data_IF_259843501392
#
_entry.id   IF_259843501392
#
_cell.length_a   1.000
_cell.length_b   1.000
_cell.length_c   1.000
_cell.angle_alpha   90.00
_cell.angle_beta   90.00
_cell.angle_gamma   90.00
#
_symmetry.space_group_name_H-M   'P 1'
#
loop_
_entity.id
_entity.type
_entity.pdbx_description
1 polymer ?
#
# COMPACT_ATOMS: atom_id res chain seq x y z
N UNK A 1 0.83 -6.43 -9.81
CA UNK A 1 0.98 -4.78 -9.71
C UNK A 1 0.14 -4.03 -10.35
N UNK A 2 -0.79 -3.49 -9.50
CA UNK A 2 -1.48 -2.39 -10.26
C UNK A 2 -1.32 -1.00 -9.52
N UNK A 3 -1.32 -0.22 -10.70
CA UNK A 3 -1.06 1.49 -10.33
C UNK A 3 -2.18 2.15 -9.87
N UNK A 4 -2.74 2.74 -9.53
CA UNK A 4 -3.69 3.50 -9.39
C UNK A 4 -3.41 5.10 -9.53
N UNK A 5 -4.35 5.84 -10.61
CA UNK A 5 -3.93 7.33 -10.51
C UNK A 5 -4.66 7.95 -10.87
N UNK A 6 -6.30 7.38 -11.24
CA UNK A 6 -7.22 8.34 -11.17
C UNK A 6 -8.58 7.71 -10.24
N UNK A 7 -9.33 8.77 -10.19
CA UNK A 7 -10.93 8.16 -9.48
C UNK A 7 -11.76 7.34 -10.07
N UNK A 8 -11.74 7.12 -11.92
CA UNK A 8 -12.12 5.92 -12.18
C UNK A 8 -11.36 5.08 -12.31
N UNK A 9 -10.39 4.67 -11.95
CA UNK A 9 -9.69 3.55 -11.43
C UNK A 9 -9.49 2.67 -10.17
N UNK A 10 -10.00 3.62 -9.08
CA UNK A 10 -10.39 3.59 -8.03
C UNK A 10 -11.74 3.05 -7.92
N UNK A 11 -12.76 3.55 -8.51
CA UNK A 11 -14.13 2.96 -8.48
C UNK A 11 -13.91 1.87 -9.27
N UNK A 12 -13.13 0.67 -9.48
CA UNK A 12 -13.30 -0.29 -10.79
C UNK A 12 -12.70 -1.56 -9.49
N UNK A 13 -12.09 -0.68 -8.35
CA UNK A 13 -11.10 -1.69 -7.13
C UNK A 13 -12.17 -2.25 -6.32
N UNK A 14 -11.72 -3.42 -6.22
CA UNK A 14 -12.72 -4.83 -4.98
C UNK A 14 -11.15 -5.09 -3.86
N UNK A 15 -11.74 -5.11 -2.71
CA UNK A 15 -13.32 -4.70 -2.02
C UNK A 15 -13.98 -3.50 -1.75
N UNK A 16 -14.56 -3.23 -1.28
CA UNK A 16 -15.33 -1.92 -0.99
C UNK A 16 -14.88 -0.71 -0.37
N UNK A 17 -14.54 -1.94 0.98
CA UNK A 17 -13.62 -1.23 2.06
C UNK A 17 -12.10 -0.69 1.03
N UNK A 18 -11.55 -1.07 0.65
CA UNK A 18 -10.31 -0.64 -0.21
C UNK A 18 -10.57 0.36 -0.80
N UNK A 19 -11.28 0.66 -1.79
CA UNK A 19 -12.25 0.81 -2.66
C UNK A 19 -12.18 2.81 -1.88
N UNK A 20 -13.37 2.19 -0.85
CA UNK A 20 -13.24 3.67 0.38
C UNK A 20 -12.30 4.09 0.86
N UNK A 21 -11.21 3.69 1.40
CA UNK A 21 -9.90 3.96 1.86
C UNK A 21 -9.10 4.84 0.63
N UNK A 22 -9.26 4.04 -0.38
CA UNK A 22 -8.29 4.85 -1.66
C UNK A 22 -9.02 6.14 -2.02
N UNK A 23 -10.53 5.96 -1.80
CA UNK A 23 -11.29 7.43 -1.93
C UNK A 23 -10.88 8.72 -1.16
N UNK A 24 -10.71 8.11 0.06
CA UNK A 24 -10.75 8.79 1.23
C UNK A 24 -9.24 9.61 1.14
N UNK A 25 -8.22 8.71 0.86
CA UNK A 25 -6.90 9.25 0.52
C UNK A 25 -6.61 10.46 -0.77
N UNK A 26 -7.58 9.89 -1.48
CA UNK A 26 -7.28 10.47 -3.18
C UNK A 26 -7.92 12.10 -2.54
N UNK A 27 -9.09 12.81 -1.65
CA UNK A 27 -9.78 13.30 -1.53
C UNK A 27 -8.96 14.32 -0.06
N UNK A 28 -7.81 13.58 0.66
CA UNK A 28 -6.89 13.78 1.74
C UNK A 28 -5.74 14.55 0.64
N UNK A 29 -5.27 14.30 -0.32
CA UNK A 29 -4.53 14.68 -0.78
C UNK A 29 -4.94 15.50 -2.00
N UNK A 30 -6.30 15.79 -2.59
CA UNK A 30 -7.12 16.80 -3.05
C UNK A 30 -7.01 18.46 -2.35
N UNK A 31 -6.92 17.96 -1.38
CA UNK A 31 -6.27 19.30 -0.10
C UNK A 31 -5.15 20.07 -0.48
N UNK A 32 -4.35 19.65 -0.98
CA UNK A 32 -2.85 19.95 -0.99
C UNK A 32 -3.14 20.65 -3.00
N UNK A 33 -3.44 19.39 -3.31
CA UNK A 33 -3.43 19.75 -5.08
C UNK A 33 -4.55 19.08 -5.60
N UNK A 34 -4.95 19.69 -7.26
CA UNK A 34 -5.87 19.90 -8.04
C UNK A 34 -6.06 18.36 -8.04
N UNK A 35 -5.01 17.73 -8.70
CA UNK A 35 -5.35 16.57 -8.68
C UNK A 35 -4.45 15.32 -8.19
N UNK A 36 -5.11 14.56 -7.35
CA UNK A 36 -4.30 13.54 -6.32
C UNK A 36 -3.26 13.07 -7.16
N UNK A 37 -3.05 12.55 -7.99
CA UNK A 37 -2.45 11.69 -9.00
C UNK A 37 -0.90 12.20 -9.04
N UNK A 38 -0.93 13.97 -8.59
CA UNK A 38 0.58 15.02 -8.57
C UNK A 38 0.96 14.46 -7.27
N UNK A 39 0.16 14.32 -6.07
CA UNK A 39 1.14 14.46 -4.64
C UNK A 39 1.27 12.51 -4.33
N UNK A 40 -0.30 11.60 -4.58
CA UNK A 40 0.37 10.32 -4.58
C UNK A 40 -0.46 9.32 -5.85
N UNK A 41 0.93 8.04 -5.26
CA UNK A 41 0.15 7.00 -6.19
C UNK A 41 -0.11 6.20 -5.49
N UNK A 42 -1.68 4.98 -5.59
CA UNK A 42 -1.52 4.25 -5.10
C UNK A 42 -1.55 3.17 -5.77
N UNK A 43 -0.82 2.14 -5.10
CA UNK A 43 -0.30 1.10 -5.71
C UNK A 43 -0.85 -0.30 -4.87
N UNK A 44 -1.80 -1.25 -5.73
CA UNK A 44 -2.27 -2.52 -5.00
C UNK A 44 -0.99 -3.86 -5.33
N UNK A 45 -0.93 -4.11 -4.20
CA UNK A 45 -0.08 -5.60 -4.79
C UNK A 45 -0.73 -6.65 -5.57
N UNK A 46 -0.67 -7.51 -5.92
CA UNK A 46 -1.67 -8.56 -6.19
C UNK A 46 -0.75 -10.07 -6.25
N UNK A 47 -1.70 -11.07 -5.82
CA UNK A 47 -1.04 -12.11 -5.66
C UNK A 47 0.15 -12.82 -6.80
N UNK A 48 1.48 -12.40 -6.66
CA UNK A 48 2.24 -12.75 -7.67
C UNK A 48 3.32 -12.20 -7.46
N UNK A 49 3.06 -10.72 -7.09
CA UNK A 49 3.95 -9.63 -7.51
C UNK A 49 4.99 -9.79 -6.17
N UNK A 50 6.12 -9.50 -6.51
CA UNK A 50 7.67 -9.27 -5.57
C UNK A 50 7.95 -7.89 -4.99
N UNK A 51 8.68 -7.87 -3.52
CA UNK A 51 8.98 -6.56 -3.28
C UNK A 51 9.32 -5.86 -4.43
N UNK A 52 10.63 -6.62 -5.19
CA UNK A 52 11.70 -6.32 -5.76
C UNK A 52 10.56 -5.49 -6.82
N UNK A 53 9.65 -6.04 -7.54
CA UNK A 53 9.04 -5.22 -8.57
C UNK A 53 8.30 -3.49 -8.24
N UNK A 54 7.89 -3.83 -6.66
CA UNK A 54 7.56 -2.75 -5.95
C UNK A 54 8.69 -1.50 -5.66
N UNK A 55 10.01 -2.31 -5.56
CA UNK A 55 11.13 -1.25 -5.77
C UNK A 55 11.69 -0.68 -6.88
N UNK A 56 11.54 -1.58 -7.86
CA UNK A 56 11.44 -0.84 -9.24
C UNK A 56 10.27 0.29 -9.64
N UNK A 57 8.71 0.15 -9.12
CA UNK A 57 7.78 0.94 -9.29
C UNK A 57 8.17 2.24 -8.58
N UNK A 58 8.54 2.26 -7.17
CA UNK A 58 9.08 2.96 -6.85
C UNK A 58 10.39 3.83 -6.78
N UNK A 59 11.03 3.19 -7.41
CA UNK A 59 12.59 3.56 -7.84
C UNK A 59 13.56 3.48 -6.30
N UNK A 60 12.88 2.72 -5.49
CA UNK A 60 13.49 2.77 -4.09
C UNK A 60 13.54 1.13 -3.78
N UNK A 61 14.61 0.75 -3.00
CA UNK A 61 14.89 -0.04 -2.53
C UNK A 61 14.06 -0.86 -1.42
N UNK A 62 12.71 -1.03 -1.52
CA UNK A 62 11.71 -1.55 -0.12
C UNK A 62 12.13 -2.16 0.76
N UNK A 63 12.92 -3.02 0.67
CA UNK A 63 13.60 -4.18 1.27
C UNK A 63 14.33 -3.67 2.22
N UNK A 64 14.59 -2.79 1.95
CA UNK A 64 15.90 -1.83 3.06
C UNK A 64 15.65 -0.37 3.37
N UNK A 65 14.71 -0.22 3.08
CA UNK A 65 13.51 1.28 3.98
C UNK A 65 12.41 0.73 4.61
N UNK A 66 12.07 1.30 5.70
CA UNK A 66 10.97 1.14 6.40
C UNK A 66 10.12 2.36 5.40
N UNK A 67 8.36 1.90 5.71
CA UNK A 67 7.60 2.70 5.04
C UNK A 67 7.38 3.90 6.14
N UNK A 68 7.56 5.15 6.12
CA UNK A 68 7.08 6.36 6.88
C UNK A 68 5.90 5.86 7.79
N UNK A 69 5.01 5.24 7.19
CA UNK A 69 3.82 4.72 8.07
C UNK A 69 3.20 3.58 7.47
N UNK A 70 2.52 2.63 8.18
CA UNK A 70 1.73 1.58 8.12
C UNK A 70 0.84 1.32 8.72
N UNK A 71 -0.59 1.54 8.01
CA UNK A 71 -1.90 1.10 9.03
C UNK A 71 -2.75 -0.28 8.14
N UNK A 72 -3.71 -1.05 8.65
CA UNK A 72 -4.09 -2.14 8.42
C UNK A 72 -5.63 -1.37 8.25
N UNK A 73 -5.81 -1.99 6.90
CA UNK A 73 -7.04 -1.31 6.25
C UNK A 73 -7.99 -2.27 5.35
N UNK A 74 -8.67 -3.01 6.69
CA UNK A 74 -9.44 -4.45 6.18
C UNK A 74 -8.40 -5.95 5.94
N UNK A 75 -8.25 -6.38 5.32
CA UNK A 75 -7.62 -7.70 4.77
C UNK A 75 -6.32 -6.75 4.32
N UNK A 76 -6.26 -5.74 3.98
CA UNK A 76 -4.72 -4.99 3.66
C UNK A 76 -4.00 -4.00 4.54
N UNK A 77 -2.65 -4.34 3.75
CA UNK A 77 -1.62 -3.60 5.30
C UNK A 77 -1.78 -2.58 3.85
N UNK A 78 -1.64 -0.81 4.52
CA UNK A 78 -1.18 0.17 3.62
C UNK A 78 0.35 0.49 4.24
N UNK A 79 1.24 0.58 3.46
CA UNK A 79 2.42 0.95 3.65
C UNK A 79 2.39 2.24 3.32
N UNK A 80 2.77 3.40 3.58
CA UNK A 80 2.98 4.71 2.91
C UNK A 80 4.17 5.14 3.07
N UNK A 81 5.17 5.52 1.73
CA UNK A 81 6.48 5.95 1.72
C UNK A 81 6.60 7.26 1.17
N UNK A 82 7.19 8.58 1.87
CA UNK A 82 7.70 9.73 1.01
C UNK A 82 8.97 9.55 -0.04
N UNK A 83 8.09 10.12 -1.42
CA UNK A 83 9.47 9.86 -2.07
C UNK A 83 9.98 11.53 -2.56
N UNK A 84 9.62 11.99 -2.18
CA UNK A 84 10.37 13.66 -1.82
C UNK A 84 10.11 14.59 -1.19
N UNK A 85 10.87 15.62 -1.01
CA UNK A 85 10.88 16.22 0.02
C UNK A 85 9.52 17.47 0.08
N UNK A 86 9.02 17.98 -1.11
CA UNK A 86 7.59 17.86 -1.62
C UNK A 86 6.11 16.86 -0.51
N UNK A 87 6.44 16.01 0.01
CA UNK A 87 5.90 15.00 0.45
C UNK A 87 4.98 14.28 -0.27
N UNK A 88 5.18 13.84 -1.66
CA UNK A 88 4.62 13.55 -2.81
C UNK A 88 5.28 12.00 -2.35
N UNK A 89 4.74 10.76 -2.93
CA UNK A 89 4.82 9.55 -2.37
C UNK A 89 4.02 8.67 -3.04
N UNK A 90 3.82 7.40 -2.57
CA UNK A 90 3.83 6.13 -2.71
C UNK A 90 2.50 5.66 -1.56
N UNK A 91 1.30 4.98 -1.88
CA UNK A 91 0.55 4.61 -0.88
C UNK A 91 0.43 2.99 -1.13
N UNK A 92 0.93 2.11 -0.81
CA UNK A 92 0.92 0.47 -1.67
C UNK A 92 0.04 -0.44 -0.08
N UNK A 93 -1.04 -0.50 -1.30
CA UNK A 93 -1.65 -1.62 -0.11
C UNK A 93 -1.48 -3.05 -0.61
N UNK A 94 -0.82 -3.95 0.40
CA UNK A 94 -0.72 -5.41 0.28
C UNK A 94 -1.52 -6.73 1.02
N UNK A 95 -2.47 -7.33 0.06
CA UNK A 95 -3.28 -8.04 0.89
C UNK A 95 -2.49 -8.83 2.13
N UNK A 96 -3.11 -9.08 3.39
CA UNK A 96 -2.66 -9.47 4.73
C UNK A 96 -2.23 -11.35 4.16
N UNK A 97 -2.94 -11.78 2.99
CA UNK A 97 -2.16 -13.10 3.04
C UNK A 97 -1.12 -13.35 1.99
N UNK A 98 -0.93 -12.21 1.16
CA UNK A 98 0.49 -11.73 0.34
C UNK A 98 1.67 -11.32 1.21
N UNK A 99 1.42 -10.11 1.59
CA UNK A 99 2.37 -9.93 2.83
C UNK A 99 2.91 -11.50 4.18
N UNK A 100 1.93 -12.04 4.10
CA UNK A 100 2.56 -13.06 5.14
C UNK A 100 3.72 -14.22 4.59
N UNK A 101 3.28 -13.73 3.11
CA UNK A 101 4.30 -15.25 2.17
C UNK A 101 6.08 -14.57 2.46
N UNK A 102 6.70 -15.84 2.26
CA UNK A 102 8.12 -15.62 2.50
C UNK A 102 9.13 -14.74 2.11
N UNK A 103 8.54 -14.36 0.67
CA UNK A 103 9.44 -13.41 -0.21
C UNK A 103 8.83 -12.16 0.75
N UNK A 104 8.11 -11.51 1.68
CA UNK A 104 8.15 -10.79 2.16
C UNK A 104 8.15 -10.30 3.40
N UNK A 105 9.53 -10.93 3.44
CA UNK A 105 9.71 -11.32 5.29
C UNK A 105 10.50 -9.86 5.62
N UNK A 106 11.74 -9.39 5.06
CA UNK A 106 12.39 -8.39 5.04
C UNK A 106 11.54 -7.54 5.08
N UNK A 107 10.81 -7.09 4.34
CA UNK A 107 9.51 -5.51 4.27
C UNK A 107 8.84 -5.79 5.68
N UNK A 108 8.36 -6.72 5.94
CA UNK A 108 7.50 -7.56 7.30
C UNK A 108 8.63 -7.07 8.66
N UNK A 109 10.06 -7.34 8.54
CA UNK A 109 10.68 -7.16 9.84
C UNK A 109 11.40 -5.52 9.65
N UNK A 110 10.85 -4.76 8.60
CA UNK A 110 10.91 -3.35 8.84
C UNK A 110 9.42 -2.36 9.82
N UNK A 111 8.54 -2.97 9.07
CA UNK A 111 6.97 -2.44 9.55
C UNK A 111 6.63 -2.66 10.79
N UNK A 112 7.48 -3.44 11.12
CA UNK A 112 7.18 -3.85 13.09
C UNK A 112 5.85 -4.19 12.92
N UNK A 113 4.86 -4.64 12.39
CA UNK A 113 3.34 -5.03 12.44
C UNK A 113 3.72 -6.56 13.40
N UNK A 114 3.11 -6.37 14.66
CA UNK A 114 2.69 -7.73 15.66
C UNK A 114 2.14 -8.64 14.40
N UNK A 115 3.40 -10.11 14.30
CA UNK A 115 2.29 -10.86 13.64
C UNK A 115 1.27 -10.96 13.96
N UNK A 116 0.57 -10.81 12.79
CA UNK A 116 -0.90 -10.93 12.76
C UNK A 116 -1.17 -12.50 12.43
N UNK A 117 -1.59 -13.45 13.49
CA UNK A 117 -1.44 -14.48 13.71
C UNK A 117 -3.26 -14.92 12.94
N UNK A 118 -3.37 -15.63 12.01
CA UNK A 118 -5.01 -15.75 11.64
C UNK A 118 -5.64 -16.30 13.13
N UNK A 119 -6.18 -15.70 13.78
CA UNK A 119 -7.19 -16.92 14.65
C UNK A 119 -8.17 -17.48 14.59
N UNK A 120 -7.01 -18.96 13.96
CA UNK A 120 -7.90 -20.14 13.98
C UNK A 120 -8.99 -20.59 14.50
N UNK A 121 -10.24 -20.76 14.26
CA UNK A 121 -11.57 -20.92 14.82
C UNK A 121 -11.44 -21.63 16.07
N UNK A 122 -11.81 -21.03 17.07
CA UNK A 122 -11.94 -22.08 18.22
C UNK A 122 -12.81 -22.60 18.52
N UNK A 123 -13.08 -23.92 17.71
CA UNK A 123 -13.72 -25.03 17.61
C UNK A 123 -14.51 -25.33 19.45
#
# INVERSE_FOLDING_TARGET
MQVIQSRDRIEQVHPPSLRATLLLRAVEAEEFVDDFSELVRFILIEPGDAPSDLSDELGREVHLIAPDASEIVGDHLELVYVLSDDGAGASVFVPHEVFALPRWCEVRSLVGVPHVVPSGDAT
#
